data_IF_094785760593
#
_entry.id   IF_094785760593
#
_cell.length_a   1.000
_cell.length_b   1.000
_cell.length_c   1.000
_cell.angle_alpha   90.00
_cell.angle_beta   90.00
_cell.angle_gamma   90.00
#
_symmetry.space_group_name_H-M   'P 1'
#
loop_
_entity.id
_entity.type
_entity.pdbx_description
1 polymer ?
#
# COMPACT_ATOMS: atom_id res chain seq x y z
N UNK A 1 -14.46 46.17 -0.30
CA UNK A 1 -15.50 45.30 0.29
C UNK A 1 -14.98 44.17 -0.65
N UNK A 2 -15.12 42.57 0.53
CA UNK A 2 -14.94 41.37 0.20
C UNK A 2 -16.34 41.00 -0.54
N UNK A 3 -16.52 40.49 -1.78
CA UNK A 3 -17.90 40.13 -2.47
C UNK A 3 -18.43 38.63 -2.23
N UNK A 4 -19.10 37.81 -2.39
CA UNK A 4 -19.08 36.29 -1.90
C UNK A 4 -18.95 36.09 -3.82
N UNK A 5 -18.74 36.81 -4.43
CA UNK A 5 -18.43 35.83 -5.79
C UNK A 5 -17.01 36.12 -5.96
N UNK A 6 -16.06 36.84 -5.52
CA UNK A 6 -14.35 36.77 -5.19
C UNK A 6 -14.05 35.35 -4.41
N UNK A 7 -14.83 35.18 -3.48
CA UNK A 7 -14.60 34.13 -2.30
C UNK A 7 -14.85 32.89 -3.07
N UNK A 8 -16.00 33.07 -3.79
CA UNK A 8 -16.49 31.55 -4.55
C UNK A 8 -15.47 31.64 -5.78
N UNK A 9 -15.01 32.42 -6.01
CA UNK A 9 -13.76 31.98 -7.69
C UNK A 9 -12.56 31.89 -6.70
N UNK A 10 -12.24 32.30 -5.56
CA UNK A 10 -11.16 31.88 -5.06
C UNK A 10 -11.03 30.35 -3.85
N UNK A 11 -12.41 30.06 -3.84
CA UNK A 11 -12.62 28.54 -3.44
C UNK A 11 -12.65 27.76 -4.62
N UNK A 12 -13.41 28.23 -5.70
CA UNK A 12 -13.17 27.09 -6.90
C UNK A 12 -11.61 26.99 -7.13
N UNK A 13 -10.93 27.86 -6.94
CA UNK A 13 -9.02 28.14 -7.53
C UNK A 13 -8.04 27.24 -6.64
N UNK A 14 -8.71 27.26 -5.33
CA UNK A 14 -8.04 26.54 -4.20
C UNK A 14 -8.57 25.32 -3.70
N UNK A 15 -9.97 25.44 -3.63
CA UNK A 15 -10.30 24.12 -2.71
C UNK A 15 -10.59 24.28 -1.28
N UNK A 16 -10.37 25.46 -0.84
CA UNK A 16 -10.17 25.83 0.30
C UNK A 16 -11.35 25.91 0.96
N UNK A 17 -12.01 26.31 2.76
CA UNK A 17 -12.76 26.53 3.73
C UNK A 17 -13.43 28.04 2.93
N UNK A 18 -14.37 28.08 3.22
CA UNK A 18 -15.51 29.05 2.52
C UNK A 18 -15.04 30.06 3.23
N UNK A 19 -15.02 29.96 4.90
CA UNK A 19 -13.87 31.37 5.98
C UNK A 19 -12.86 31.51 5.62
N UNK A 20 -12.30 30.21 4.99
CA UNK A 20 -10.79 30.92 5.29
C UNK A 20 -10.17 31.60 3.65
N UNK A 21 -10.89 31.14 2.72
CA UNK A 21 -11.06 32.21 1.64
C UNK A 21 -11.33 33.44 1.89
N UNK A 22 -12.56 33.91 2.43
CA UNK A 22 -13.25 35.22 3.08
C UNK A 22 -11.75 35.86 3.76
N UNK A 23 -11.20 35.29 5.02
CA UNK A 23 -10.23 35.50 5.22
C UNK A 23 -8.96 36.10 4.99
N UNK A 24 -8.87 35.34 3.80
CA UNK A 24 -7.19 35.31 3.17
C UNK A 24 -7.63 36.54 2.22
N UNK A 25 -8.68 36.87 1.49
CA UNK A 25 -9.38 38.13 0.39
C UNK A 25 -8.99 39.22 1.52
N UNK A 26 -9.59 39.20 2.75
CA UNK A 26 -9.75 40.38 3.78
C UNK A 26 -8.70 41.00 3.82
N UNK A 27 -7.66 39.81 4.63
CA UNK A 27 -6.03 40.24 4.59
C UNK A 27 -5.00 40.39 3.69
N UNK A 28 -5.59 40.31 2.18
CA UNK A 28 -5.18 40.59 0.89
C UNK A 28 -5.79 41.89 -0.01
N UNK A 29 -6.64 42.68 0.40
CA UNK A 29 -7.70 43.47 -0.14
C UNK A 29 -8.23 43.37 -1.11
N UNK A 30 -8.20 41.96 -0.97
CA UNK A 30 -8.75 40.98 -2.10
C UNK A 30 -7.91 41.08 -3.41
N UNK A 31 -6.61 41.32 -3.49
CA UNK A 31 -5.95 40.58 -4.28
C UNK A 31 -6.05 38.92 -4.39
N UNK A 32 -6.13 38.54 -5.52
CA UNK A 32 -6.54 36.96 -5.52
C UNK A 32 -5.27 36.69 -5.37
N UNK A 33 -4.23 36.78 -6.03
CA UNK A 33 -2.70 36.00 -6.35
C UNK A 33 -2.02 35.72 -4.92
N UNK A 34 -2.06 37.22 -3.97
CA UNK A 34 -2.23 37.14 -2.38
C UNK A 34 -2.55 36.44 -1.79
N UNK A 35 -4.37 36.24 -1.84
CA UNK A 35 -4.90 35.32 -1.31
C UNK A 35 -5.25 33.73 -1.24
N UNK A 36 -4.07 33.15 -2.68
CA UNK A 36 -3.56 31.73 -2.77
C UNK A 36 -2.60 31.84 -2.22
N UNK A 37 -1.72 32.42 -2.14
CA UNK A 37 -0.25 32.55 -1.06
C UNK A 37 -0.22 32.58 0.11
N UNK A 38 -1.67 32.96 0.65
CA UNK A 38 -2.18 33.19 2.53
C UNK A 38 -3.06 31.48 2.61
N UNK A 39 -3.68 31.43 1.68
CA UNK A 39 -3.91 30.11 2.12
C UNK A 39 -2.75 28.80 1.64
N UNK A 40 -2.84 28.83 0.77
CA UNK A 40 -1.11 27.59 1.00
C UNK A 40 -0.11 27.69 2.36
N UNK A 41 0.79 29.31 2.73
CA UNK A 41 1.01 28.66 4.28
C UNK A 41 0.26 28.50 5.49
N UNK A 42 -1.52 28.67 5.08
CA UNK A 42 -2.74 28.34 6.08
C UNK A 42 -2.63 26.65 5.99
N UNK A 43 -2.94 26.08 4.33
CA UNK A 43 -2.72 24.72 3.86
C UNK A 43 -1.49 24.02 4.84
N UNK A 44 -0.15 24.35 4.69
CA UNK A 44 0.95 23.61 5.59
C UNK A 44 1.18 23.59 6.70
N UNK A 45 0.35 24.97 8.01
CA UNK A 45 -0.22 24.88 8.96
C UNK A 45 -0.71 24.22 9.17
N UNK A 46 -2.07 23.76 8.50
CA UNK A 46 -3.24 23.37 8.68
C UNK A 46 -2.66 21.57 8.51
N UNK A 47 -2.22 21.10 7.77
CA UNK A 47 -1.22 19.62 7.46
C UNK A 47 -0.44 19.25 8.56
N UNK A 48 0.27 20.20 8.96
CA UNK A 48 1.57 20.17 10.10
C UNK A 48 0.43 19.97 11.33
N UNK A 49 -0.76 20.60 11.64
CA UNK A 49 -1.69 20.04 12.58
C UNK A 49 -2.15 18.58 12.84
N UNK A 50 -2.31 18.05 11.54
CA UNK A 50 -3.15 16.71 11.35
C UNK A 50 -2.02 15.60 11.46
N UNK A 51 -0.65 15.93 11.41
CA UNK A 51 0.04 15.16 11.19
C UNK A 51 0.30 14.08 12.23
N UNK A 52 0.01 14.49 13.73
CA UNK A 52 0.13 13.60 14.31
C UNK A 52 -1.51 12.70 14.66
N UNK A 53 -2.41 13.10 13.73
CA UNK A 53 -3.52 11.92 14.04
C UNK A 53 -3.24 10.76 13.16
N UNK A 54 -3.87 9.55 13.92
CA UNK A 54 -3.56 8.27 13.28
C UNK A 54 -4.32 8.36 11.74
N UNK A 55 -3.47 7.82 10.97
CA UNK A 55 -4.25 7.54 9.09
C UNK A 55 -4.09 5.96 8.97
N UNK A 56 -5.16 5.32 9.39
CA UNK A 56 -4.74 3.99 9.02
C UNK A 56 -6.03 3.31 7.87
N UNK A 57 -6.23 4.53 7.81
CA UNK A 57 -7.79 3.63 6.33
C UNK A 57 -6.77 4.25 5.45
N UNK A 58 -7.58 4.72 4.13
CA UNK A 58 -6.62 4.95 2.61
C UNK A 58 -6.96 3.76 1.28
N UNK A 59 -5.98 4.36 1.00
CA UNK A 59 -5.78 2.52 -0.47
C UNK A 59 -4.64 2.27 -0.45
N UNK A 60 -4.71 0.97 -1.32
CA UNK A 60 -3.23 0.24 -1.44
C UNK A 60 -3.47 0.95 -3.45
N UNK A 61 -2.77 1.35 -3.85
CA UNK A 61 -2.61 1.64 -5.35
C UNK A 61 -1.61 0.65 -5.95
N UNK A 62 -1.66 0.13 -7.49
CA UNK A 62 -1.07 -0.41 -7.73
C UNK A 62 -1.11 -0.33 -9.38
N UNK A 63 0.50 0.33 -10.08
CA UNK A 63 0.14 0.66 -11.66
C UNK A 63 1.59 0.31 -12.14
N UNK A 64 1.19 -0.83 -13.80
CA UNK A 64 1.76 -1.65 -14.31
C UNK A 64 1.51 -1.33 -16.29
N UNK A 65 3.26 -0.91 -16.09
CA UNK A 65 3.71 -0.21 -17.99
C UNK A 65 2.84 -0.90 -18.38
N UNK A 66 2.38 0.22 -20.08
CA UNK A 66 1.90 -1.11 -20.89
C UNK A 66 1.93 -1.77 -21.20
N UNK A 67 3.47 -2.12 -21.77
CA UNK A 67 4.61 -3.29 -21.85
C UNK A 67 5.15 -4.01 -20.56
N UNK A 68 4.25 -4.70 -19.70
CA UNK A 68 4.17 -5.00 -18.54
C UNK A 68 5.86 -5.00 -17.77
N UNK A 69 6.54 -4.09 -18.31
CA UNK A 69 7.92 -4.66 -17.73
C UNK A 69 8.22 -4.18 -16.26
N UNK A 70 7.33 -2.80 -15.95
CA UNK A 70 7.98 -2.18 -14.40
C UNK A 70 6.35 -2.64 -14.15
N UNK A 71 6.72 -2.29 -12.77
CA UNK A 71 5.05 -1.84 -11.54
C UNK A 71 5.36 -1.83 -10.72
N UNK A 72 4.65 -0.63 -9.97
CA UNK A 72 5.02 -0.19 -8.63
C UNK A 72 3.35 -0.36 -7.52
N UNK A 73 3.34 -0.86 -6.51
CA UNK A 73 2.44 -0.86 -5.45
C UNK A 73 3.65 0.37 -4.39
N UNK A 74 1.90 1.23 -3.84
CA UNK A 74 1.80 2.08 -2.76
C UNK A 74 0.77 1.91 -1.84
N UNK A 75 1.39 2.27 -0.72
CA UNK A 75 0.10 2.71 0.40
C UNK A 75 -0.37 3.97 0.82
N UNK A 76 -1.17 4.32 0.23
CA UNK A 76 -1.73 6.10 0.74
C UNK A 76 -2.92 5.85 1.26
N UNK A 77 -2.41 6.30 2.57
CA UNK A 77 -3.11 6.39 4.07
C UNK A 77 -4.23 7.88 4.01
N UNK A 78 -5.37 7.61 4.84
CA UNK A 78 -6.27 8.79 5.22
C UNK A 78 -6.41 8.27 7.09
N UNK A 79 -7.31 9.31 7.24
CA UNK A 79 -7.65 8.83 9.04
C UNK A 79 -9.14 8.14 8.55
N UNK A 80 -10.20 8.47 7.27
CA UNK A 80 -11.38 8.09 7.63
C UNK A 80 -11.29 7.15 6.40
N UNK A 81 -12.62 5.86 5.92
CA UNK A 81 -12.80 5.35 5.14
C UNK A 81 -13.41 6.13 3.70
N UNK A 82 -14.26 7.17 4.26
CA UNK A 82 -14.96 8.36 3.59
C UNK A 82 -14.16 8.80 2.97
N UNK A 83 -12.87 9.06 3.14
CA UNK A 83 -11.98 9.61 2.52
C UNK A 83 -10.97 9.06 1.51
N UNK A 84 -10.94 8.09 1.89
CA UNK A 84 -9.95 6.59 1.20
C UNK A 84 -10.77 6.43 -0.37
N UNK A 85 -12.21 6.65 -0.49
CA UNK A 85 -13.09 6.57 -1.93
C UNK A 85 -13.39 8.16 -2.03
N UNK A 86 -12.87 8.88 -1.57
CA UNK A 86 -12.59 10.37 -2.43
C UNK A 86 -12.39 10.17 -3.52
N UNK A 87 -12.65 10.94 -5.09
CA UNK A 87 -12.01 11.20 -6.50
C UNK A 87 -11.20 11.53 -6.23
N UNK A 88 -10.67 12.55 -5.36
CA UNK A 88 -9.47 13.76 -5.79
C UNK A 88 -8.19 12.60 -4.45
N UNK A 89 -8.63 12.04 -3.37
CA UNK A 89 -7.88 11.44 -2.92
C UNK A 89 -7.40 9.90 -4.12
N UNK A 90 -8.34 8.83 -4.38
CA UNK A 90 -8.02 8.15 -5.43
C UNK A 90 -7.30 8.65 -6.61
N UNK A 91 -7.12 9.98 -7.32
CA UNK A 91 -6.76 10.08 -8.26
C UNK A 91 -5.11 10.28 -7.92
N UNK A 92 -4.90 11.32 -6.81
CA UNK A 92 -4.00 11.42 -6.42
C UNK A 92 -3.15 10.09 -5.94
N UNK A 93 -3.49 8.89 -6.10
CA UNK A 93 -3.08 7.70 -5.28
C UNK A 93 -2.39 6.68 -6.54
N UNK A 94 -3.78 7.11 -7.25
CA UNK A 94 -2.96 6.56 -8.95
C UNK A 94 -2.20 7.18 -9.54
N UNK A 95 -2.25 8.35 -9.62
CA UNK A 95 -0.83 9.54 -10.51
C UNK A 95 0.60 9.01 -9.58
N UNK A 96 0.34 8.91 -8.04
CA UNK A 96 1.36 8.13 -7.46
C UNK A 96 2.30 6.94 -7.40
N UNK A 97 1.05 6.10 -7.61
CA UNK A 97 1.67 4.69 -8.19
C UNK A 97 2.82 4.52 -9.88
N UNK A 98 1.24 5.66 -10.31
CA UNK A 98 2.29 5.73 -11.46
C UNK A 98 3.62 6.63 -12.01
N UNK A 99 3.63 7.22 -10.39
CA UNK A 99 5.21 7.58 -10.88
C UNK A 99 6.42 6.81 -10.29
N UNK A 100 5.67 6.36 -8.90
CA UNK A 100 6.69 5.51 -8.57
C UNK A 100 7.18 4.29 -9.23
N UNK A 101 6.39 3.79 -10.28
CA UNK A 101 7.05 2.69 -11.44
C UNK A 101 8.21 3.27 -12.62
N UNK A 102 8.32 4.45 -12.66
CA UNK A 102 9.22 5.28 -13.73
C UNK A 102 10.25 6.30 -13.11
N UNK A 103 9.63 6.29 -11.31
CA UNK A 103 11.12 7.23 -10.68
C UNK A 103 12.04 6.53 -10.19
N UNK A 104 13.77 7.03 -10.03
CA UNK A 104 14.25 6.60 -9.93
C UNK A 104 14.51 6.18 -8.26
N UNK A 105 13.42 6.80 -7.38
CA UNK A 105 13.18 6.70 -5.97
C UNK A 105 12.85 4.88 -5.46
N UNK A 106 13.20 4.89 -4.38
CA UNK A 106 12.84 3.43 -3.99
C UNK A 106 11.76 3.75 -2.41
N UNK A 107 12.28 4.87 -1.74
CA UNK A 107 11.30 4.99 -0.54
C UNK A 107 10.04 6.26 -0.75
N UNK A 108 9.17 6.53 0.13
CA UNK A 108 8.45 7.18 0.04
C UNK A 108 8.81 8.72 0.09
N UNK A 109 9.35 8.72 1.41
CA UNK A 109 10.11 10.16 1.20
C UNK A 109 10.95 10.62 0.63
N UNK A 110 11.56 10.01 -0.23
CA UNK A 110 12.74 10.37 -1.75
C UNK A 110 11.43 10.81 -2.51
N UNK A 111 10.10 9.78 -3.02
CA UNK A 111 9.03 10.01 -4.18
C UNK A 111 8.42 11.58 -3.28
N UNK A 112 8.12 12.21 -2.20
CA UNK A 112 7.70 13.26 -1.85
C UNK A 112 7.98 14.49 -2.05
N UNK A 113 9.64 14.16 -2.47
CA UNK A 113 10.52 15.21 -2.84
C UNK A 113 10.81 15.43 -4.45
N UNK A 114 10.09 14.38 -5.17
CA UNK A 114 10.06 14.25 -6.71
C UNK A 114 8.79 15.45 -6.92
N UNK A 115 9.03 16.05 -8.32
CA UNK A 115 7.91 16.86 -9.02
C UNK A 115 7.11 15.90 -9.24
N UNK A 116 5.90 16.32 -9.22
CA UNK A 116 4.28 15.69 -9.37
C UNK A 116 4.04 15.67 -11.21
N UNK A 117 4.15 14.04 -10.94
CA UNK A 117 3.76 13.72 -12.43
C UNK A 117 2.48 14.83 -13.81
N UNK A 118 0.99 14.87 -12.93
CA UNK A 118 0.40 15.92 -12.85
C UNK A 118 0.68 17.20 -13.19
N UNK A 119 1.43 17.73 -12.70
CA UNK A 119 2.18 19.24 -12.71
C UNK A 119 3.09 19.19 -11.91
N UNK A 120 4.06 19.29 -12.60
CA UNK A 120 5.29 19.36 -12.35
C UNK A 120 5.94 20.82 -11.82
N UNK A 121 4.97 21.70 -11.88
CA UNK A 121 5.36 23.16 -11.06
C UNK A 121 5.13 22.77 -9.44
N UNK A 122 5.02 21.59 -8.93
CA UNK A 122 4.80 21.17 -7.39
C UNK A 122 5.40 19.64 -7.29
N UNK A 123 6.23 20.04 -6.12
CA UNK A 123 6.83 18.77 -5.54
C UNK A 123 5.17 17.98 -5.07
N UNK A 124 5.64 16.49 -5.20
CA UNK A 124 4.64 15.59 -4.57
C UNK A 124 3.56 15.98 -2.93
N UNK A 125 4.82 16.36 -2.03
CA UNK A 125 4.68 16.27 -0.75
C UNK A 125 3.47 17.77 -0.69
N UNK A 126 3.48 18.90 -1.33
CA UNK A 126 2.96 19.77 -2.02
C UNK A 126 1.31 19.22 -2.13
N UNK A 127 1.52 18.53 -3.24
CA UNK A 127 0.61 18.21 -3.57
C UNK A 127 -0.88 17.63 -2.60
N UNK A 128 -0.10 16.56 -1.92
CA UNK A 128 -0.41 15.52 -0.60
C UNK A 128 -1.24 17.19 0.32
N UNK A 129 -0.25 17.95 0.71
CA UNK A 129 -0.92 19.25 1.85
C UNK A 129 -1.46 19.77 1.30
N UNK A 130 -1.83 20.16 -0.16
CA UNK A 130 -3.06 20.71 -0.54
C UNK A 130 -3.91 20.00 -0.60
N UNK A 131 -4.31 18.91 -0.28
CA UNK A 131 -5.05 17.94 -0.46
C UNK A 131 -5.83 17.29 0.94
N UNK A 132 -4.83 17.44 1.75
CA UNK A 132 -5.34 17.62 3.60
C UNK A 132 -5.76 19.16 4.08
N UNK A 133 -5.86 20.06 2.89
CA UNK A 133 -6.23 21.30 3.56
C UNK A 133 -7.17 21.43 3.29
N UNK A 134 -7.86 20.79 2.10
CA UNK A 134 -9.13 20.92 1.15
C UNK A 134 -10.33 19.48 2.07
N UNK A 135 -9.28 18.53 2.29
CA UNK A 135 -10.14 17.17 2.83
C UNK A 135 -10.23 17.29 4.20
N UNK A 136 -9.34 18.01 4.82
CA UNK A 136 -9.66 18.14 6.68
C UNK A 136 -8.79 16.78 7.53
N UNK A 137 -8.25 15.82 6.19
CA UNK A 137 -7.74 14.68 7.27
C UNK A 137 -6.23 14.34 7.04
N UNK A 138 -5.63 14.13 7.88
CA UNK A 138 -4.14 13.93 8.00
C UNK A 138 -3.85 12.81 6.44
N UNK A 139 -2.87 12.79 5.94
CA UNK A 139 -3.18 11.42 4.72
C UNK A 139 -1.49 11.57 4.85
N UNK A 140 -1.06 10.38 4.10
CA UNK A 140 0.47 10.09 4.11
C UNK A 140 0.46 8.85 2.93
N UNK A 141 2.19 9.22 2.52
CA UNK A 141 2.22 8.15 1.65
C UNK A 141 2.95 7.15 2.37
N UNK A 142 2.94 5.93 3.21
CA UNK A 142 3.26 5.55 3.66
C UNK A 142 4.33 4.91 3.51
N UNK A 143 4.25 3.85 2.33
CA UNK A 143 5.54 3.31 1.24
C UNK A 143 5.66 3.06 0.39
N UNK A 144 6.21 2.38 -0.78
CA UNK A 144 5.97 2.27 -2.58
C UNK A 144 6.65 1.22 -2.24
N UNK A 145 6.96 -0.01 -3.36
CA UNK A 145 7.64 -0.46 -3.96
C UNK A 145 7.38 -0.56 -5.17
N UNK A 146 8.34 -0.98 -5.88
CA UNK A 146 8.73 -0.92 -7.74
C UNK A 146 9.64 -2.50 -7.72
N UNK A 147 8.97 -3.20 -9.07
CA UNK A 147 9.34 -4.04 -9.60
C UNK A 147 9.74 -3.89 -10.66
N UNK A 148 10.99 -4.26 -11.56
CA UNK A 148 10.94 -4.39 -12.92
C UNK A 148 11.36 -5.59 -13.62
N UNK A 149 11.34 -6.22 -14.66
CA UNK A 149 11.62 -7.06 -15.40
C UNK A 149 11.98 -7.36 -16.59
N UNK A 150 13.21 -7.67 -16.88
CA UNK A 150 13.85 -7.83 -18.75
C UNK A 150 12.88 -8.85 -19.51
N UNK A 151 12.81 -9.87 -18.60
CA UNK A 151 12.07 -11.25 -19.56
C UNK A 151 11.07 -11.74 -18.69
N UNK A 152 9.94 -11.70 -19.32
CA UNK A 152 8.42 -12.16 -18.49
C UNK A 152 7.96 -10.44 -18.04
N UNK A 153 7.05 -10.59 -17.21
CA UNK A 153 6.24 -9.82 -16.81
C UNK A 153 5.82 -9.75 -15.26
N UNK A 154 5.35 -7.60 -15.28
CA UNK A 154 4.81 -8.01 -14.07
C UNK A 154 3.27 -7.67 -14.26
N UNK A 155 2.43 -8.20 -12.85
CA UNK A 155 1.07 -8.31 -12.95
C UNK A 155 1.37 -7.57 -11.25
N UNK A 156 -0.27 -6.81 -11.08
CA UNK A 156 -0.87 -6.61 -10.24
C UNK A 156 -2.38 -7.37 -9.62
N UNK A 157 -2.49 -7.00 -8.49
CA UNK A 157 -4.07 -7.78 -8.06
C UNK A 157 -4.46 -6.94 -7.26
N UNK A 158 -5.32 -6.31 -7.23
CA UNK A 158 -6.54 -5.25 -6.23
C UNK A 158 -7.41 -6.11 -5.43
N UNK A 159 -7.60 -6.28 -4.44
CA UNK A 159 -8.44 -6.65 -3.46
C UNK A 159 -8.96 -5.59 -2.54
N UNK A 160 -10.79 -6.10 -2.73
CA UNK A 160 -11.63 -5.42 -1.69
C UNK A 160 -11.52 -4.22 -1.81
N UNK A 161 -11.42 -3.42 -2.99
CA UNK A 161 -11.30 -1.80 -3.39
C UNK A 161 -9.97 -1.11 -2.98
N UNK A 162 -8.57 -1.70 -3.19
CA UNK A 162 -7.51 -1.28 -2.68
C UNK A 162 -7.22 -1.41 -1.25
N UNK A 163 -8.05 -2.56 -0.33
CA UNK A 163 -7.63 -3.36 0.83
C UNK A 163 -6.80 -3.81 1.04
N UNK A 164 -6.05 -4.75 -0.30
CA UNK A 164 -5.06 -5.53 -0.11
C UNK A 164 -4.29 -5.22 -1.91
N UNK A 165 -3.43 -5.10 -2.06
CA UNK A 165 -2.52 -4.84 -3.30
C UNK A 165 -1.55 -5.70 -3.68
N UNK A 166 -1.21 -6.32 -4.51
CA UNK A 166 -0.21 -7.18 -4.71
C UNK A 166 0.55 -7.12 -6.41
N UNK A 167 1.97 -6.73 -6.33
CA UNK A 167 2.52 -7.12 -7.75
C UNK A 167 3.35 -7.72 -7.42
N UNK A 168 3.69 -8.42 -8.59
CA UNK A 168 4.50 -9.60 -8.72
C UNK A 168 5.11 -9.95 -9.83
N UNK A 169 6.39 -10.44 -9.84
CA UNK A 169 7.54 -10.51 -10.83
C UNK A 169 7.68 -11.86 -11.85
N UNK A 170 7.08 -12.25 -12.56
CA UNK A 170 7.35 -13.50 -13.35
C UNK A 170 8.46 -13.55 -14.21
N UNK A 171 9.40 -14.26 -14.08
CA UNK A 171 10.08 -14.10 -15.40
C UNK A 171 9.76 -15.38 -16.42
N UNK A 172 10.15 -15.61 -17.68
CA UNK A 172 9.96 -16.05 -18.53
C UNK A 172 11.03 -15.68 -19.86
N UNK A 173 11.72 -16.70 -20.29
CA UNK A 173 12.54 -16.44 -21.33
C UNK A 173 11.55 -16.09 -23.16
N UNK A 174 10.92 -16.76 -23.12
CA UNK A 174 9.64 -16.86 -24.11
C UNK A 174 8.81 -15.52 -23.99
N UNK A 175 8.94 -14.89 -25.05
CA UNK A 175 7.04 -13.88 -24.79
C UNK A 175 5.93 -14.90 -25.10
N UNK A 176 5.07 -14.74 -24.82
CA UNK A 176 3.51 -15.05 -24.37
C UNK A 176 2.73 -14.36 -23.80
N UNK A 177 1.38 -14.42 -24.38
CA UNK A 177 0.25 -13.73 -23.66
C UNK A 177 -0.39 -14.08 -22.75
N UNK A 178 -0.17 -15.48 -22.43
CA UNK A 178 -0.92 -16.32 -21.09
C UNK A 178 0.26 -16.14 -20.21
N UNK A 179 1.58 -15.39 -20.08
CA UNK A 179 1.55 -15.23 -19.19
C UNK A 179 1.77 -14.05 -18.01
N UNK A 180 0.75 -13.38 -18.55
CA UNK A 180 -0.34 -12.19 -18.10
C UNK A 180 -0.89 -13.23 -17.19
N UNK A 181 -1.92 -14.36 -17.47
CA UNK A 181 -2.80 -14.49 -16.93
C UNK A 181 -2.32 -15.41 -15.34
N UNK A 182 -1.36 -16.09 -15.90
CA UNK A 182 -0.63 -17.03 -14.99
C UNK A 182 0.15 -16.08 -13.72
N UNK A 183 0.72 -15.03 -14.23
CA UNK A 183 0.96 -13.96 -12.91
C UNK A 183 0.12 -13.60 -12.13
N UNK A 184 -0.96 -13.23 -13.04
CA UNK A 184 -2.53 -12.29 -12.32
C UNK A 184 -2.65 -13.60 -11.63
N UNK A 185 -2.75 -15.07 -11.59
CA UNK A 185 -3.31 -15.99 -10.52
C UNK A 185 -2.28 -16.22 -9.53
N UNK A 186 -0.76 -16.08 -9.75
CA UNK A 186 0.17 -16.27 -8.37
C UNK A 186 -0.17 -14.63 -7.36
N UNK A 187 -0.44 -13.60 -8.79
CA UNK A 187 -0.58 -12.43 -7.73
C UNK A 187 -2.04 -12.67 -6.65
N UNK A 188 -3.38 -13.33 -7.17
CA UNK A 188 -3.73 -13.95 -6.37
C UNK A 188 -4.06 -14.55 -5.24
N UNK A 189 -3.53 -15.50 -5.45
CA UNK A 189 -2.24 -16.66 -4.30
C UNK A 189 -2.00 -15.32 -3.54
N UNK A 190 -0.70 -14.65 -3.00
CA UNK A 190 -0.27 -13.70 -2.76
C UNK A 190 -1.35 -13.04 -1.88
N UNK A 191 -2.04 -12.19 -2.41
CA UNK A 191 -3.08 -11.52 -1.88
C UNK A 191 -4.25 -12.64 -1.05
N UNK A 192 -4.53 -13.75 -1.28
CA UNK A 192 -5.39 -14.68 -0.16
C UNK A 192 -4.44 -15.65 0.94
N UNK A 193 -3.18 -15.61 0.56
CA UNK A 193 -2.21 -16.23 1.92
C UNK A 193 -1.47 -15.74 2.52
N UNK A 194 -0.72 -14.39 1.82
CA UNK A 194 0.29 -13.80 2.74
C UNK A 194 1.49 -14.49 2.86
N UNK A 195 1.88 -14.73 2.08
CA UNK A 195 3.20 -15.75 2.32
C UNK A 195 4.32 -14.62 2.63
N UNK A 196 5.20 -14.90 3.42
CA UNK A 196 5.99 -14.13 4.31
C UNK A 196 7.74 -14.10 3.24
N UNK A 197 7.81 -15.34 2.87
CA UNK A 197 8.64 -15.46 1.59
C UNK A 197 8.24 -16.35 0.34
N UNK A 198 9.53 -15.84 -0.52
CA UNK A 198 9.20 -16.72 -2.09
C UNK A 198 9.28 -18.17 -1.66
N UNK A 199 10.85 -18.47 -1.57
CA UNK A 199 11.13 -19.85 -1.37
C UNK A 199 11.48 -20.27 0.00
N UNK A 200 12.24 -21.24 0.13
CA UNK A 200 12.80 -22.08 1.71
C UNK A 200 14.36 -20.80 1.43
N UNK A 201 14.59 -20.61 0.59
CA UNK A 201 16.31 -19.61 0.06
C UNK A 201 16.13 -18.10 1.21
N UNK A 202 14.82 -17.83 1.00
CA UNK A 202 14.44 -16.58 1.78
C UNK A 202 14.32 -16.52 2.97
N UNK A 203 13.97 -17.65 3.77
CA UNK A 203 13.98 -17.99 5.17
C UNK A 203 15.33 -17.83 5.60
N UNK A 204 15.56 -16.42 6.68
CA UNK A 204 17.01 -16.17 7.09
C UNK A 204 17.37 -17.22 8.09
N UNK A 205 18.58 -17.27 8.75
CA UNK A 205 18.92 -18.54 9.33
C UNK A 205 18.29 -18.11 10.49
N UNK A 206 17.96 -16.83 11.10
CA UNK A 206 17.91 -16.81 12.34
C UNK A 206 16.21 -16.70 12.83
N UNK A 207 15.64 -16.28 11.43
CA UNK A 207 14.39 -16.76 11.56
C UNK A 207 14.30 -18.56 11.84
N UNK A 208 14.70 -19.13 10.48
CA UNK A 208 14.85 -20.51 10.78
C UNK A 208 14.86 -20.97 12.45
N UNK A 209 15.84 -20.85 12.73
CA UNK A 209 16.39 -21.60 13.99
C UNK A 209 15.77 -20.82 15.18
N UNK A 210 14.68 -19.89 15.50
CA UNK A 210 13.48 -19.21 16.18
C UNK A 210 12.66 -20.01 16.28
N UNK A 211 11.93 -20.40 14.73
CA UNK A 211 10.98 -21.42 14.88
C UNK A 211 11.21 -22.72 15.17
N UNK A 212 12.11 -23.40 14.79
CA UNK A 212 13.01 -24.20 15.19
C UNK A 212 12.74 -24.52 17.02
N UNK A 213 13.35 -23.33 17.69
CA UNK A 213 13.31 -23.63 19.04
C UNK A 213 11.97 -23.42 19.79
N UNK A 214 10.90 -22.59 18.90
CA UNK A 214 9.10 -22.82 19.46
C UNK A 214 8.84 -23.74 19.38
N UNK A 215 8.95 -25.04 17.74
CA UNK A 215 8.57 -26.31 17.79
C UNK A 215 9.12 -27.04 18.64
N UNK A 216 10.84 -26.69 19.38
CA UNK A 216 11.06 -27.51 20.16
C UNK A 216 10.58 -27.72 21.48
N UNK A 217 10.54 -26.24 21.93
CA UNK A 217 9.67 -26.50 23.47
C UNK A 217 8.12 -26.98 23.32
N UNK A 218 7.42 -26.87 22.02
CA UNK A 218 6.32 -26.98 21.98
C UNK A 218 6.59 -28.78 22.70
N UNK A 219 7.36 -29.21 21.66
CA UNK A 219 7.30 -30.81 21.83
C UNK A 219 7.74 -31.27 22.87
N UNK A 220 8.26 -30.71 23.79
CA UNK A 220 8.83 -30.97 25.38
C UNK A 220 8.02 -31.05 25.90
N UNK A 221 6.87 -29.26 25.80
CA UNK A 221 5.62 -29.39 26.47
C UNK A 221 4.78 -29.99 26.35
N UNK A 222 4.49 -31.07 25.27
CA UNK A 222 3.67 -32.02 25.02
C UNK A 222 3.74 -33.44 25.92
N UNK A 223 5.25 -33.27 26.10
CA UNK A 223 6.02 -34.85 26.90
C UNK A 223 6.20 -35.16 25.90
N UNK A 224 6.59 -35.30 24.73
CA UNK A 224 7.21 -35.86 23.95
C UNK A 224 8.88 -36.60 24.23
N UNK A 225 9.01 -37.63 23.47
CA UNK A 225 10.40 -37.96 24.06
C UNK A 225 11.43 -37.28 23.93
N UNK A 226 12.32 -36.89 23.62
CA UNK A 226 13.35 -36.44 23.47
C UNK A 226 14.16 -37.17 21.89
N UNK A 227 14.51 -38.27 22.04
CA UNK A 227 14.18 -39.42 20.88
C UNK A 227 13.46 -38.76 19.63
N UNK A 228 12.49 -38.56 19.41
CA UNK A 228 11.36 -38.22 18.69
C UNK A 228 11.68 -36.63 18.32
N UNK A 229 11.78 -35.46 19.17
CA UNK A 229 11.27 -34.74 19.76
C UNK A 229 12.27 -33.76 17.86
N UNK A 230 13.34 -33.74 17.84
CA UNK A 230 14.25 -33.55 16.62
C UNK A 230 13.70 -34.15 14.91
N UNK A 231 12.85 -35.01 15.01
CA UNK A 231 12.18 -35.33 13.94
C UNK A 231 10.50 -34.51 13.52
N UNK A 232 10.42 -34.37 14.72
CA UNK A 232 8.61 -33.50 14.86
C UNK A 232 9.03 -32.42 14.61
N UNK A 233 9.97 -31.56 15.23
CA UNK A 233 10.52 -30.60 14.48
C UNK A 233 10.75 -30.28 13.35
N UNK A 234 11.61 -31.05 12.71
CA UNK A 234 11.68 -31.17 11.44
C UNK A 234 10.56 -31.33 10.30
N UNK A 235 9.35 -32.09 10.98
CA UNK A 235 7.94 -31.89 10.61
C UNK A 235 7.14 -30.41 10.21
N UNK A 236 7.66 -30.11 11.83
CA UNK A 236 6.94 -28.41 11.70
C UNK A 236 7.64 -27.39 10.85
N UNK A 237 8.82 -27.48 10.46
CA UNK A 237 9.63 -27.04 9.97
C UNK A 237 9.38 -26.63 8.23
N UNK A 238 9.12 -28.54 7.77
CA UNK A 238 8.55 -28.30 6.33
C UNK A 238 7.35 -27.95 6.38
N UNK A 239 5.98 -28.35 7.08
CA UNK A 239 4.77 -27.37 7.36
C UNK A 239 4.81 -25.96 7.39
N UNK A 240 5.96 -25.15 7.89
CA UNK A 240 6.31 -23.84 7.90
C UNK A 240 6.99 -23.24 6.41
N UNK A 241 7.51 -23.81 5.75
CA UNK A 241 7.53 -23.61 4.21
C UNK A 241 6.48 -23.71 3.49
N UNK A 242 5.39 -24.99 4.18
CA UNK A 242 4.42 -24.72 3.11
C UNK A 242 3.15 -23.65 3.65
N UNK A 243 3.62 -22.96 4.48
CA UNK A 243 2.59 -21.93 4.64
C UNK A 243 2.91 -20.59 4.77
N UNK A 244 4.01 -20.67 4.72
CA UNK A 244 4.77 -19.39 4.61
C UNK A 244 5.77 -19.16 3.06
N UNK A 245 6.23 -19.93 2.85
CA UNK A 245 6.94 -19.40 1.05
C UNK A 245 6.06 -19.96 0.08
N UNK A 246 5.89 -19.22 -0.78
CA UNK A 246 5.14 -19.36 -1.83
C UNK A 246 5.31 -19.91 -2.71
N UNK A 247 5.82 -20.46 -3.51
CA UNK A 247 5.88 -21.85 -4.43
C UNK A 247 5.50 -22.92 -3.83
N UNK A 248 5.89 -23.21 -2.34
CA UNK A 248 5.42 -24.53 -1.88
C UNK A 248 4.06 -24.53 -1.12
N UNK A 249 3.03 -23.59 -1.01
CA UNK A 249 1.63 -22.75 -0.92
C UNK A 249 1.04 -24.04 -1.89
N UNK A 250 0.13 -24.87 -1.22
CA UNK A 250 -1.03 -24.81 -2.00
C UNK A 250 -2.05 -24.08 -3.06
N UNK A 251 -1.91 -24.16 -4.19
CA UNK A 251 -2.69 -23.12 -4.80
C UNK A 251 -4.62 -23.26 -4.33
N UNK A 252 -4.67 -22.14 -4.23
CA UNK A 252 -5.76 -21.41 -3.87
C UNK A 252 -6.89 -21.99 -4.37
N UNK A 253 -6.58 -21.40 -6.23
CA UNK A 253 -7.86 -22.71 -7.09
C UNK A 253 -8.04 -23.81 -7.21
N UNK A 254 -6.56 -24.51 -7.24
CA UNK A 254 -6.57 -25.78 -7.03
C UNK A 254 -5.97 -26.59 -5.80
N UNK A 255 -6.40 -27.41 -4.62
CA UNK A 255 -5.65 -27.72 -3.61
C UNK A 255 -4.71 -28.88 -3.95
N UNK A 256 -4.79 -29.73 -5.81
CA UNK A 256 -3.83 -30.51 -5.87
C UNK A 256 -2.46 -30.11 -6.38
N UNK A 257 -2.51 -28.99 -6.15
CA UNK A 257 -1.29 -28.26 -6.82
C UNK A 257 -0.35 -27.65 -5.55
N UNK A 258 0.79 -27.61 -5.56
CA UNK A 258 1.67 -26.52 -5.60
C UNK A 258 1.94 -25.25 -6.32
N UNK A 259 1.90 -24.07 -5.69
CA UNK A 259 2.74 -22.91 -7.06
C UNK A 259 3.63 -23.58 -7.48
N UNK A 260 4.56 -24.39 -7.08
CA UNK A 260 5.77 -24.98 -7.95
C UNK A 260 4.87 -25.66 -8.89
N UNK A 261 4.33 -26.51 -8.85
CA UNK A 261 3.52 -27.69 -9.94
C UNK A 261 3.00 -27.02 -10.53
N UNK A 262 1.81 -25.69 -10.45
CA UNK A 262 1.07 -25.08 -10.96
C UNK A 262 2.07 -24.36 -12.38
N UNK A 263 3.05 -23.98 -11.51
CA UNK A 263 3.98 -22.79 -12.76
C UNK A 263 4.74 -24.13 -13.92
N UNK A 264 5.10 -25.12 -13.06
CA UNK A 264 5.48 -25.90 -14.38
C UNK A 264 5.05 -26.70 -15.14
N UNK A 265 3.69 -26.98 -15.02
CA UNK A 265 2.45 -27.48 -15.88
C UNK A 265 2.51 -26.16 -17.37
N UNK A 266 2.58 -25.05 -16.34
CA UNK A 266 2.28 -23.95 -17.60
C UNK A 266 3.80 -23.60 -18.17
N UNK A 267 4.52 -23.53 -17.77
CA UNK A 267 6.11 -23.63 -18.07
C UNK A 267 5.92 -25.06 -19.29
N UNK A 268 5.92 -26.04 -18.90
CA UNK A 268 5.63 -27.05 -20.52
C UNK A 268 4.65 -26.82 -21.57
N UNK A 269 3.51 -26.04 -21.35
CA UNK A 269 2.34 -25.72 -22.17
C UNK A 269 2.95 -24.15 -22.83
N UNK A 270 3.74 -22.87 -22.36
CA UNK A 270 4.31 -22.15 -23.45
C UNK A 270 5.65 -22.88 -23.71
N UNK A 271 6.39 -23.69 -23.34
CA UNK A 271 8.12 -24.29 -23.90
C UNK A 271 8.84 -23.10 -23.70
N UNK A 272 8.78 -23.05 -22.15
CA UNK A 272 10.14 -22.08 -21.48
C UNK A 272 9.53 -22.39 -20.08
N UNK A 273 10.40 -22.46 -19.23
CA UNK A 273 10.93 -22.06 -17.70
C UNK A 273 10.10 -20.76 -17.24
N UNK A 274 8.96 -20.89 -16.64
CA UNK A 274 8.60 -19.78 -15.86
C UNK A 274 8.90 -19.89 -13.81
N UNK A 275 9.15 -18.78 -13.57
CA UNK A 275 9.51 -18.49 -12.47
C UNK A 275 8.74 -17.29 -11.52
N UNK A 276 8.58 -17.15 -10.33
CA UNK A 276 8.35 -16.17 -9.38
C UNK A 276 9.68 -15.48 -9.24
N UNK A 277 10.12 -14.36 -9.33
CA UNK A 277 11.46 -13.66 -8.83
C UNK A 277 11.05 -12.82 -7.91
N UNK A 278 9.98 -12.70 -8.09
CA UNK A 278 9.52 -11.46 -6.76
C UNK A 278 8.16 -11.33 -6.74
N UNK A 279 7.74 -10.98 -5.09
CA UNK A 279 6.41 -10.47 -5.25
C UNK A 279 6.25 -9.36 -3.99
N UNK A 280 5.66 -8.05 -4.18
CA UNK A 280 5.12 -7.43 -3.09
C UNK A 280 3.61 -7.53 -2.67
N UNK A 281 3.49 -7.37 -1.11
CA UNK A 281 1.95 -7.38 -0.98
C UNK A 281 1.77 -6.56 0.02
N UNK A 282 0.91 -5.95 -0.11
CA UNK A 282 0.04 -4.38 0.92
C UNK A 282 -0.72 -4.46 1.64
N UNK A 283 -1.15 -4.63 2.64
CA UNK A 283 -2.92 -4.49 3.09
C UNK A 283 -2.96 -3.26 3.89
N UNK A 284 -3.74 -2.38 3.62
CA UNK A 284 -3.99 -0.87 4.24
C UNK A 284 -4.00 -0.96 6.20
N UNK A 285 -3.16 -0.55 6.36
CA UNK A 285 -3.17 -0.12 7.83
C UNK A 285 -2.28 -1.49 8.49
N UNK A 286 -2.04 -2.16 7.82
CA UNK A 286 -0.96 -3.36 8.66
C UNK A 286 -0.20 -2.37 9.20
N UNK A 287 -0.22 -3.08 10.20
CA UNK A 287 1.11 -2.52 11.71
C UNK A 287 0.60 -0.89 12.43
N UNK A 288 -0.12 -0.64 11.44
CA UNK A 288 -0.33 0.92 12.21
C UNK A 288 -2.01 0.34 13.47
N UNK A 289 -1.41 0.64 14.75
CA UNK A 289 -2.36 0.45 16.14
C UNK A 289 -3.55 1.45 15.82
N UNK A 290 -5.22 0.83 15.04
CA UNK A 290 -6.15 1.59 15.33
C UNK A 290 -6.60 2.34 16.88
N UNK A 291 -6.96 3.47 16.85
CA UNK A 291 -7.42 3.86 17.99
C UNK A 291 -9.07 3.14 17.88
N UNK A 292 -9.60 2.15 19.01
CA UNK A 292 -10.69 1.66 19.45
C UNK A 292 -11.30 3.01 19.91
N UNK A 293 -12.67 3.88 19.62
CA UNK A 293 -13.09 4.76 19.85
C UNK A 293 -14.46 4.70 20.58
N UNK A 294 -14.49 4.69 21.36
CA UNK A 294 -15.91 3.86 22.30
C UNK A 294 -16.82 5.73 22.21
N UNK A 295 -17.71 5.69 21.50
CA UNK A 295 -18.36 6.40 20.62
C UNK A 295 -19.45 6.77 22.14
N UNK A 296 -19.92 5.84 22.93
CA UNK A 296 -21.10 5.97 23.93
C UNK A 296 -20.18 6.74 25.10
N UNK A 297 -18.84 6.43 25.43
CA UNK A 297 -18.08 6.96 26.41
C UNK A 297 -17.39 8.16 26.01
N UNK A 298 -17.89 8.86 25.12
CA UNK A 298 -17.36 10.52 24.28
C UNK A 298 -18.34 10.67 24.45
N UNK A 299 -19.44 10.66 23.82
CA UNK A 299 -20.56 10.83 24.39
C UNK A 299 -21.35 11.40 25.49
N UNK A 300 -21.28 10.54 26.46
CA UNK A 300 -20.78 11.01 28.11
C UNK A 300 -19.85 11.78 28.75
N UNK A 301 -18.81 11.77 27.98
CA UNK A 301 -17.73 12.97 28.57
C UNK A 301 -18.06 14.20 28.42
N UNK A 302 -18.70 14.51 27.16
CA UNK A 302 -18.97 15.58 26.22
C UNK A 302 -20.42 16.43 27.15
N UNK A 303 -21.26 15.49 27.74
CA UNK A 303 -22.52 15.57 28.15
C UNK A 303 -21.75 15.83 29.58
N UNK A 304 -20.87 15.52 30.35
CA UNK A 304 -20.64 15.88 31.82
C UNK A 304 -19.50 17.06 31.68
N UNK A 305 -19.09 17.59 30.33
CA UNK A 305 -18.61 19.01 30.53
C UNK A 305 -19.15 20.06 30.35
N UNK A 306 -20.54 20.10 30.18
CA UNK A 306 -21.35 21.25 30.62
C UNK A 306 -22.21 21.22 31.47
N UNK A 307 -21.40 20.37 32.68
CA UNK A 307 -22.26 20.66 34.36
C UNK A 307 -21.53 21.20 35.05
#
# INVERSE_FOLDING_TARGET
MISAKMVKDLREKTGAGMMDCKKALTECDGDLEKAVEVLREKGLAAAAKKSGRVAAEGIVSTYISEDMKNGSIIEFNCETDFVSVNELFVELANNLSKQAAFSNVSTAEELLEEKYIADESKLVKDVITELIAKLGENMNLRRIAKLSVDKGVITSYIHGGGRIGVIVKLACEKEDAKLAEIAKDVAMQVAATNPLFLNRDGVDTDTLEKEKEIYRVQALNEGKPEKVVEKMVMGRINKYYKENCLVEQLWVKNGDYTITKYLQEQSKEIGADITVEAFVRYEKGEGIEKKEEDFAEEVQRQMNQGK
#
